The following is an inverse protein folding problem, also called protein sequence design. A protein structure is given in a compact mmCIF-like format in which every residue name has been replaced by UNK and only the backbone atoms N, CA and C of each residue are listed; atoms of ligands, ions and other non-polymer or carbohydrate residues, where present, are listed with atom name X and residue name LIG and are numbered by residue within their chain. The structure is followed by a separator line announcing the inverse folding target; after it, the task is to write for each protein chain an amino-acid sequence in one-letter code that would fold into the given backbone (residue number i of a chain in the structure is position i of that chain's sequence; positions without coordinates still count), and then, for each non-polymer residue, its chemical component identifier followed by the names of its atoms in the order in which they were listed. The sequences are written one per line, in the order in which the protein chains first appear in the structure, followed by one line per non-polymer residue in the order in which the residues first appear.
data_IF_130305563263
#
_entry.id   IF_130305563263
#
_cell.length_a   1.000
_cell.length_b   1.000
_cell.length_c   1.000
_cell.angle_alpha   90.00
_cell.angle_beta   90.00
_cell.angle_gamma   90.00
#
_symmetry.space_group_name_H-M   'P 1'
#
loop_
_entity.id
_entity.type
_entity.pdbx_description
1 polymer ?
#
# COMPACT_ATOMS: atom_id res chain seq x y z
N UNK A 1 -2.26 9.98 13.26
CA UNK A 1 -2.15 10.17 11.52
C UNK A 1 -2.51 11.49 11.03
N UNK A 2 -3.17 12.71 11.49
CA UNK A 2 -3.26 13.89 10.78
C UNK A 2 -1.80 14.48 10.50
N UNK A 3 -1.04 13.96 11.10
CA UNK A 3 0.59 14.52 11.18
C UNK A 3 1.44 13.60 9.96
N UNK A 4 0.78 12.78 9.36
CA UNK A 4 1.22 11.83 8.46
C UNK A 4 0.90 12.00 7.53
N UNK A 5 -0.57 12.29 7.59
CA UNK A 5 -1.70 12.81 6.33
C UNK A 5 -1.16 14.18 5.46
N UNK A 6 -0.74 15.33 6.67
CA UNK A 6 -0.59 16.45 6.30
C UNK A 6 0.64 16.61 5.82
N UNK A 7 1.57 15.45 5.90
CA UNK A 7 2.90 15.22 5.18
C UNK A 7 3.81 16.10 6.07
N UNK A 8 3.84 16.53 7.55
CA UNK A 8 4.47 16.78 8.42
C UNK A 8 5.57 16.07 8.92
N UNK A 9 4.94 14.68 8.90
CA UNK A 9 5.62 13.30 9.14
C UNK A 9 5.69 12.21 8.06
N UNK A 10 6.79 11.37 7.69
CA UNK A 10 6.58 10.84 7.12
C UNK A 10 6.11 9.34 7.89
N UNK A 11 5.92 8.28 7.28
CA UNK A 11 5.90 6.77 7.86
C UNK A 11 6.63 6.29 8.61
N UNK A 12 6.41 5.54 9.75
CA UNK A 12 7.17 5.45 10.42
C UNK A 12 8.18 5.74 11.51
N UNK A 13 7.84 7.21 10.90
CA UNK A 13 8.49 8.31 11.87
C UNK A 13 8.25 8.60 12.74
N UNK A 14 7.19 8.05 13.46
CA UNK A 14 6.30 8.45 14.28
C UNK A 14 5.95 7.22 15.76
N UNK A 15 6.18 7.55 17.27
CA UNK A 15 5.91 6.38 17.77
C UNK A 15 4.45 5.91 17.92
N UNK A 16 4.10 4.67 17.59
CA UNK A 16 2.19 4.55 17.12
C UNK A 16 2.45 3.19 18.16
N UNK A 17 2.95 3.16 19.43
CA UNK A 17 2.94 2.55 19.97
C UNK A 17 1.42 2.88 20.99
N UNK A 18 0.24 1.88 21.36
CA UNK A 18 -0.77 1.72 22.06
C UNK A 18 -1.58 2.77 21.03
N UNK A 19 -1.60 2.85 19.57
CA UNK A 19 -2.66 3.47 18.84
C UNK A 19 -3.91 2.85 19.08
N UNK A 20 -3.87 1.38 18.85
CA UNK A 20 -4.76 0.72 19.05
C UNK A 20 -5.74 0.88 20.02
N UNK A 21 -5.25 0.70 21.37
CA UNK A 21 -6.24 0.88 22.73
C UNK A 21 -6.40 2.83 23.17
N UNK A 22 -6.04 3.16 22.20
CA UNK A 22 -6.47 4.70 22.38
C UNK A 22 -7.81 4.97 21.24
N UNK A 23 -8.05 3.97 20.39
CA UNK A 23 -8.76 4.21 19.14
C UNK A 23 -9.92 3.14 19.73
N UNK A 24 -11.48 3.83 19.55
CA UNK A 24 -12.66 3.17 19.77
C UNK A 24 -13.06 2.99 18.27
N UNK A 25 -14.02 1.80 18.24
CA UNK A 25 -14.62 1.49 16.95
C UNK A 25 -15.35 2.72 17.36
N UNK A 26 -16.44 3.41 15.82
CA UNK A 26 -17.14 4.16 15.72
C UNK A 26 -17.93 4.10 14.30
N UNK A 27 -19.21 4.79 14.61
CA UNK A 27 -19.85 4.88 13.20
C UNK A 27 -19.46 5.92 12.52
N UNK A 28 -18.74 6.04 11.33
CA UNK A 28 -18.24 6.98 10.50
C UNK A 28 -19.90 7.20 9.77
N UNK A 29 -20.43 8.26 10.12
CA UNK A 29 -21.73 9.00 9.27
C UNK A 29 -21.21 10.09 8.66
N UNK A 30 -22.49 10.66 7.71
CA UNK A 30 -22.45 12.19 6.99
C UNK A 30 -22.70 13.44 8.03
N UNK A 31 -22.95 12.79 9.19
CA UNK A 31 -22.70 13.61 10.55
C UNK A 31 -21.33 13.81 11.51
N UNK A 32 -20.44 13.37 10.94
CA UNK A 32 -19.39 13.00 11.61
C UNK A 32 -19.47 11.25 12.45
N UNK A 33 -18.35 11.15 13.38
CA UNK A 33 -18.26 9.67 14.27
C UNK A 33 -19.23 9.92 15.33
N UNK A 34 -19.79 9.06 15.82
CA UNK A 34 -21.13 8.16 16.42
C UNK A 34 -20.57 6.99 17.58
N UNK A 35 -20.54 7.18 18.50
CA UNK A 35 -20.73 6.29 19.30
C UNK A 35 -21.27 4.94 18.98
N UNK A 36 -20.50 4.02 19.14
CA UNK A 36 -21.80 2.61 18.74
C UNK A 36 -23.09 2.28 19.76
N UNK A 37 -22.75 2.89 21.04
CA UNK A 37 -24.42 2.87 22.22
C UNK A 37 -25.19 3.79 21.56
N UNK A 38 -24.71 4.85 20.68
CA UNK A 38 -26.13 5.93 20.59
C UNK A 38 -26.05 5.80 18.68
N UNK A 39 -25.74 5.24 18.29
CA UNK A 39 -26.12 5.04 17.07
C UNK A 39 -28.07 4.66 16.52
N UNK A 40 -28.32 3.52 17.52
CA UNK A 40 -29.76 3.43 17.29
C UNK A 40 -30.52 4.66 17.96
N UNK A 41 -30.23 5.16 18.87
CA UNK A 41 -30.66 7.03 19.06
C UNK A 41 -30.51 7.59 18.55
N UNK A 42 -29.67 8.27 17.50
CA UNK A 42 -29.48 8.81 16.29
C UNK A 42 -30.25 8.52 15.13
N UNK A 43 -30.19 7.46 15.12
CA UNK A 43 -30.66 7.02 13.82
C UNK A 43 -32.78 7.07 14.04
N UNK A 44 -33.24 6.89 15.09
CA UNK A 44 -34.20 7.29 15.30
C UNK A 44 -34.33 8.74 15.30
N UNK A 45 -33.39 9.60 16.14
CA UNK A 45 -34.05 10.57 15.81
C UNK A 45 -33.73 11.57 14.11
N UNK A 46 -32.61 11.03 13.82
CA UNK A 46 -32.65 11.68 12.60
C UNK A 46 -33.69 11.63 11.37
N UNK A 47 -34.70 10.02 11.51
CA UNK A 47 -35.69 10.16 10.98
C UNK A 47 -36.91 10.61 11.15
N UNK A 48 -37.47 10.94 12.96
CA UNK A 48 -38.31 11.69 13.51
C UNK A 48 -38.12 13.48 12.52
N UNK A 49 -37.06 13.98 12.50
CA UNK A 49 -36.60 15.04 11.66
C UNK A 49 -36.48 14.97 10.52
N UNK A 50 -36.97 14.13 9.75
CA UNK A 50 -36.48 13.94 7.91
C UNK A 50 -35.42 14.57 7.98
N UNK A 51 -34.53 14.16 8.71
CA UNK A 51 -32.75 14.38 8.12
C UNK A 51 -32.27 13.02 7.57
N UNK A 52 -31.20 12.88 6.81
CA UNK A 52 -30.39 11.78 6.58
C UNK A 52 -29.14 11.45 6.89
N UNK A 53 -29.47 10.51 8.11
CA UNK A 53 -28.13 9.78 7.95
C UNK A 53 -27.62 8.65 7.57
N UNK A 54 -26.15 9.07 7.19
CA UNK A 54 -26.10 8.12 6.32
C UNK A 54 -24.80 7.46 7.25
N UNK A 55 -24.59 6.11 7.10
CA UNK A 55 -23.74 5.26 7.91
C UNK A 55 -22.63 4.68 6.94
N UNK A 56 -21.41 5.66 7.00
CA UNK A 56 -20.53 5.19 5.94
C UNK A 56 -19.25 3.64 6.63
N UNK A 57 -19.19 3.89 7.41
CA UNK A 57 -18.23 2.77 7.93
C UNK A 57 -18.58 2.03 9.32
N UNK A 58 -18.00 1.15 10.06
CA UNK A 58 -17.67 0.76 11.72
C UNK A 58 -16.13 0.54 11.89
N UNK A 59 -15.38 1.23 12.24
CA UNK A 59 -13.73 1.33 12.45
C UNK A 59 -12.99 2.23 13.34
N UNK A 60 -12.16 1.33 13.72
CA UNK A 60 -11.25 2.66 14.67
C UNK A 60 -10.81 3.77 14.19
N UNK A 61 -10.47 3.66 12.49
CA UNK A 61 -9.58 4.54 11.50
C UNK A 61 -11.05 5.20 10.40
N UNK A 62 -10.71 6.67 10.27
CA UNK A 62 -11.67 7.12 9.19
C UNK A 62 -11.35 6.90 7.95
N UNK A 63 -11.94 7.20 6.76
CA UNK A 63 -11.63 7.80 5.38
C UNK A 63 -10.08 8.87 5.23
N UNK A 64 -9.20 8.67 4.83
CA UNK A 64 -8.41 10.09 5.15
C UNK A 64 -10.00 11.33 4.41
N UNK A 65 -10.21 11.08 3.11
CA UNK A 65 -10.96 12.81 2.34
C UNK A 65 -12.29 12.99 3.05
N UNK A 66 -12.72 12.25 4.64
CA UNK A 66 -13.62 12.88 5.55
C UNK A 66 -12.90 14.06 6.59
N UNK A 67 -11.43 14.03 5.81
CA UNK A 67 -10.80 15.49 7.22
C UNK A 67 -9.87 16.27 5.93
N UNK A 68 -9.27 15.06 5.17
CA UNK A 68 -8.11 16.10 4.41
C UNK A 68 -8.50 15.87 2.59
N UNK A 69 -8.17 16.77 2.10
CA UNK A 69 -8.40 16.63 0.46
C UNK A 69 -6.83 16.95 0.27
N UNK A 70 -6.11 15.96 -0.07
CA UNK A 70 -4.58 15.60 -0.41
C UNK A 70 -4.27 16.81 -2.01
N UNK A 71 -3.45 18.07 -2.21
CA UNK A 71 -3.60 18.50 -3.10
C UNK A 71 -2.74 17.64 -4.15
N UNK A 72 -3.32 17.67 -5.82
CA UNK A 72 -2.68 16.64 -6.84
C UNK A 72 -2.70 15.32 -7.16
N UNK A 73 -3.42 14.78 -5.88
CA UNK A 73 -3.80 13.40 -5.64
C UNK A 73 -5.35 12.81 -6.23
N UNK A 74 -5.46 11.68 -7.02
CA UNK A 74 -6.21 11.18 -6.81
C UNK A 74 -7.03 10.10 -6.43
N UNK A 75 -7.93 9.97 -5.97
CA UNK A 75 -8.90 8.57 -4.81
C UNK A 75 -9.89 8.11 -5.71
N UNK A 76 -9.60 6.81 -5.80
CA UNK A 76 -10.87 6.59 -6.94
C UNK A 76 -11.92 6.35 -6.15
N UNK A 77 -11.31 5.47 -4.93
CA UNK A 77 -12.59 5.30 -4.08
C UNK A 77 -12.12 5.78 -2.27
N UNK A 78 -12.74 6.54 -1.72
CA UNK A 78 -12.29 6.99 -1.03
C UNK A 78 -12.69 5.80 0.33
N UNK A 79 -13.36 5.66 0.76
CA UNK A 79 -13.44 3.96 1.64
C UNK A 79 -12.08 3.27 1.87
N UNK A 80 -11.44 3.27 0.29
CA UNK A 80 -9.90 2.31 0.43
C UNK A 80 -8.80 3.28 0.81
N UNK A 81 -8.77 4.48 1.12
CA UNK A 81 -7.89 5.30 2.13
C UNK A 81 -8.32 5.92 3.30
N UNK A 82 -7.39 4.98 4.32
CA UNK A 82 -7.11 5.92 5.56
C UNK A 82 -6.71 6.71 6.10
N UNK A 83 -7.36 7.26 7.02
CA UNK A 83 -6.84 8.43 8.12
C UNK A 83 -5.47 8.13 8.33
N UNK A 84 -3.97 8.82 7.77
CA UNK A 84 -2.66 8.63 8.56
C UNK A 84 -2.12 7.76 7.01
N UNK A 85 -3.00 7.66 6.01
CA UNK A 85 -2.07 7.38 4.55
C UNK A 85 -1.30 8.72 4.46
N UNK A 86 0.25 8.65 3.56
CA UNK A 86 0.93 9.66 3.20
C UNK A 86 1.03 9.41 2.00
N UNK A 87 0.35 10.67 0.97
CA UNK A 87 0.04 10.25 -0.36
C UNK A 87 0.78 11.68 -0.93
N UNK A 88 1.74 11.02 -1.69
CA UNK A 88 2.39 12.56 -1.97
C UNK A 88 2.02 12.92 -3.65
N UNK A 89 2.33 14.14 -3.97
CA UNK A 89 1.84 15.10 -5.31
C UNK A 89 2.05 14.08 -6.44
N UNK A 90 1.41 14.01 -7.39
CA UNK A 90 0.63 12.89 -8.36
C UNK A 90 0.82 11.32 -8.51
N UNK A 91 0.16 11.25 -6.60
CA UNK A 91 -0.40 9.92 -6.34
C UNK A 91 -1.64 9.85 -7.05
N UNK A 92 -1.57 8.43 -7.54
CA UNK A 92 -2.85 7.75 -7.83
C UNK A 92 -3.26 6.68 -7.40
N UNK A 93 -4.45 6.51 -6.49
CA UNK A 93 -5.02 5.45 -6.08
C UNK A 93 -5.76 5.65 -6.81
N UNK A 94 -6.55 4.05 -7.48
CA UNK A 94 -7.35 4.00 -8.30
C UNK A 94 -8.36 2.67 -7.44
N UNK A 95 -9.62 2.34 -7.66
CA UNK A 95 -10.49 1.78 -7.24
C UNK A 95 -10.12 0.33 -6.08
N UNK A 96 -9.48 -0.30 -6.85
CA UNK A 96 -8.91 -1.31 -6.48
C UNK A 96 -7.69 -1.42 -5.26
N UNK A 97 -6.91 -0.20 -5.45
CA UNK A 97 -6.04 0.53 -4.29
C UNK A 97 -6.71 0.69 -2.70
N UNK A 98 -5.56 0.09 -2.37
CA UNK A 98 -5.96 0.15 -0.86
C UNK A 98 -4.42 0.67 -0.20
N UNK A 99 -4.88 1.87 0.83
CA UNK A 99 -3.44 2.76 1.34
C UNK A 99 -4.05 2.67 3.05
N UNK A 100 -3.12 1.61 3.69
CA UNK A 100 -3.28 1.89 5.45
C UNK A 100 -2.89 3.09 6.12
N UNK A 101 -3.40 3.59 7.03
CA UNK A 101 -2.63 4.10 8.08
C UNK A 101 -1.50 4.37 8.04
N UNK A 102 0.05 5.00 8.32
CA UNK A 102 1.35 4.88 8.29
C UNK A 102 1.80 4.07 7.24
N UNK A 103 1.26 4.30 6.17
CA UNK A 103 1.82 3.85 4.64
C UNK A 103 1.86 5.06 3.85
N UNK A 104 1.95 4.84 2.67
CA UNK A 104 2.11 4.96 1.08
C UNK A 104 2.71 5.88 0.71
N UNK A 105 3.00 7.04 -0.51
CA UNK A 105 3.97 7.09 -1.67
C UNK A 105 4.60 8.11 -1.27
N UNK A 106 6.25 7.83 -1.71
CA UNK A 106 7.09 9.29 -1.59
C UNK A 106 7.33 9.94 -2.39
N UNK A 107 6.63 9.90 -3.80
CA UNK A 107 6.46 10.45 -5.17
C UNK A 107 5.43 10.06 -5.81
N UNK A 108 5.30 10.44 -6.74
CA UNK A 108 3.99 10.02 -8.13
C UNK A 108 4.12 8.70 -7.89
N UNK A 109 2.70 7.78 -8.13
CA UNK A 109 2.95 6.69 -8.05
C UNK A 109 1.39 6.22 -8.53
N UNK A 110 1.33 4.63 -9.23
CA UNK A 110 0.30 4.23 -9.46
C UNK A 110 -0.28 3.00 -8.33
N UNK A 111 -1.65 3.19 -8.10
CA UNK A 111 -1.65 2.32 -6.87
C UNK A 111 -2.65 1.66 -7.03
N UNK A 112 -2.81 0.58 -7.83
CA UNK A 112 -4.06 -0.64 -8.32
C UNK A 112 -4.03 -1.61 -6.98
N UNK A 113 -2.76 -2.18 -6.18
CA UNK A 113 -2.99 -2.92 -5.12
C UNK A 113 -2.91 -2.48 -3.78
N UNK A 114 -2.48 -3.43 -2.61
CA UNK A 114 -2.77 -3.18 -0.99
C UNK A 114 -1.37 -2.23 -0.82
N UNK A 115 -1.41 -1.47 -0.06
CA UNK A 115 -0.34 -0.51 0.12
C UNK A 115 -0.83 -1.17 2.09
N UNK A 116 0.14 -1.89 2.53
CA UNK A 116 0.03 -2.30 4.11
C UNK A 116 0.41 -1.31 5.04
N UNK A 117 0.02 -1.45 6.49
CA UNK A 117 0.24 -0.60 7.13
C UNK A 117 1.92 -0.85 7.68
N UNK A 118 3.17 0.51 7.52
CA UNK A 118 4.11 0.38 7.54
C UNK A 118 5.01 0.24 6.22
N UNK A 119 4.26 0.21 4.90
CA UNK A 119 4.79 -0.06 3.91
C UNK A 119 5.18 1.48 2.83
N UNK A 120 6.16 1.51 2.57
CA UNK A 120 6.33 3.01 1.99
C UNK A 120 6.35 2.61 0.19
N UNK A 121 6.36 3.08 -0.14
CA UNK A 121 6.44 3.19 -2.29
C UNK A 121 7.13 4.68 -2.40
N UNK A 122 8.58 4.08 -3.02
CA UNK A 122 9.29 4.92 -3.72
C UNK A 122 8.36 5.53 -5.53
N UNK A 123 9.23 6.69 -5.93
CA UNK A 123 8.28 7.51 -6.67
C UNK A 123 8.38 6.65 -7.43
N UNK A 124 7.72 6.97 -9.48
CA UNK A 124 7.20 6.30 -10.36
C UNK A 124 7.05 4.81 -10.06
N UNK A 125 6.81 4.64 -9.03
CA UNK A 125 6.26 3.14 -9.32
C UNK A 125 4.90 2.91 -9.31
N UNK A 126 4.40 1.55 -9.62
CA UNK A 126 3.12 0.87 -10.37
C UNK A 126 3.09 -0.06 -9.52
N UNK A 127 2.17 -0.11 -8.81
CA UNK A 127 1.41 -1.70 -7.90
C UNK A 127 -0.04 -1.88 -8.67
N UNK A 128 0.22 -2.85 -10.12
CA UNK A 128 -0.51 -3.62 -10.38
C UNK A 128 -2.23 -3.84 -9.70
N UNK A 129 -3.16 -4.45 -10.92
CA UNK A 129 -4.46 -4.58 -10.00
C UNK A 129 -4.33 -5.73 -9.13
N UNK A 130 -4.64 -5.64 -7.53
CA UNK A 130 -4.28 -6.57 -6.59
C UNK A 130 -3.54 -6.85 -6.16
N UNK A 131 -2.53 -6.24 -6.45
CA UNK A 131 -0.95 -6.75 -5.55
C UNK A 131 -1.42 -6.48 -4.05
N UNK A 132 -0.29 -7.38 -3.36
CA UNK A 132 -0.66 -7.00 -1.87
C UNK A 132 0.81 -6.82 -1.15
N UNK A 133 1.00 -5.86 -0.59
CA UNK A 133 2.44 -5.96 0.25
C UNK A 133 2.21 -6.23 1.73
N UNK A 134 2.91 -7.36 2.22
CA UNK A 134 3.22 -7.52 3.60
C UNK A 134 3.19 -6.03 4.38
N UNK A 135 2.02 -6.42 5.62
CA UNK A 135 2.31 -5.13 6.47
C UNK A 135 3.32 -5.80 7.56
N UNK A 136 4.17 -5.03 8.22
CA UNK A 136 5.15 -5.23 9.66
C UNK A 136 4.29 -5.80 10.58
N UNK A 137 2.80 -5.55 11.14
CA UNK A 137 1.68 -5.87 11.99
C UNK A 137 1.65 -7.25 12.13
N UNK A 138 1.51 -7.94 11.26
CA UNK A 138 1.11 -9.08 10.64
C UNK A 138 1.50 -10.32 10.58
N UNK A 139 2.95 -10.13 10.44
CA UNK A 139 3.97 -11.56 10.34
C UNK A 139 5.02 -11.67 11.39
N UNK A 140 4.90 -11.10 12.87
CA UNK A 140 5.61 -10.32 13.50
C UNK A 140 7.43 -10.23 12.95
N UNK A 141 7.55 -9.61 12.02
CA UNK A 141 8.86 -9.39 11.37
C UNK A 141 9.29 -8.14 11.96
N UNK A 142 10.80 -7.85 12.12
CA UNK A 142 11.25 -6.40 12.64
C UNK A 142 11.35 -5.88 11.21
N UNK A 143 11.25 -6.79 10.03
CA UNK A 143 11.63 -5.93 8.38
C UNK A 143 10.21 -5.38 8.15
N UNK A 144 10.58 -4.16 7.64
CA UNK A 144 9.75 -3.42 7.31
C UNK A 144 9.74 -3.72 5.82
N UNK A 145 8.76 -3.78 5.02
CA UNK A 145 8.43 -3.87 3.80
C UNK A 145 8.60 -2.35 3.07
N UNK A 146 9.52 -2.05 1.88
CA UNK A 146 9.32 -0.86 1.50
C UNK A 146 9.47 -1.15 -0.34
N UNK A 147 8.96 -0.45 -1.41
CA UNK A 147 9.40 -0.40 -2.67
C UNK A 147 10.25 0.39 -3.03
N UNK A 148 10.82 0.51 -4.00
CA UNK A 148 12.13 1.57 -4.02
C UNK A 148 11.59 2.51 -5.29
N UNK A 149 12.79 3.06 -6.02
CA UNK A 149 11.95 3.85 -7.12
C UNK A 149 11.68 3.55 -8.58
N UNK A 150 10.59 3.37 -9.61
CA UNK A 150 10.25 3.05 -10.60
C UNK A 150 10.11 1.39 -10.61
N UNK A 151 9.89 1.00 -9.69
CA UNK A 151 9.32 -0.17 -9.73
C UNK A 151 8.04 -1.08 -9.96
N UNK A 152 8.05 -2.12 -10.55
CA UNK A 152 6.50 -2.46 -11.07
C UNK A 152 6.32 -3.82 -10.33
N UNK A 153 5.09 -3.92 -9.89
CA UNK A 153 4.33 -5.06 -9.03
C UNK A 153 3.20 -5.47 -10.06
N UNK A 154 3.58 -6.74 -10.56
CA UNK A 154 2.31 -7.31 -11.95
C UNK A 154 1.10 -7.53 -10.62
N UNK A 155 -0.15 -7.58 -11.76
CA UNK A 155 -1.15 -7.63 -10.86
C UNK A 155 -0.89 -8.85 -10.38
N UNK A 156 -1.81 -8.86 -9.42
CA UNK A 156 -2.33 -9.98 -8.27
C UNK A 156 -0.70 -10.84 -7.16
N UNK A 157 -0.07 -9.69 -7.94
CA UNK A 157 1.56 -10.43 -7.16
C UNK A 157 1.54 -10.25 -5.41
N UNK A 158 2.55 -10.59 -5.22
CA UNK A 158 2.89 -10.50 -3.56
C UNK A 158 3.98 -10.19 -3.12
N UNK A 159 3.96 -9.22 -2.16
CA UNK A 159 5.75 -8.64 -1.92
C UNK A 159 6.00 -8.68 0.12
N UNK A 160 7.09 -9.28 0.14
CA UNK A 160 6.86 -9.59 1.92
C UNK A 160 8.42 -9.74 2.14
N UNK A 161 9.41 -9.29 0.59
CA UNK A 161 10.82 -8.28 1.51
C UNK A 161 10.22 -6.62 0.78
N UNK A 162 11.58 -6.35 1.52
CA UNK A 162 11.93 -4.82 0.97
C UNK A 162 12.43 -5.09 -0.72
N UNK A 163 12.16 -4.40 -1.34
CA UNK A 163 12.66 -4.03 -2.83
C UNK A 163 13.44 -2.76 -3.14
N UNK A 164 14.43 -3.08 -3.99
CA UNK A 164 15.27 -1.41 -4.26
C UNK A 164 14.64 -1.03 -5.16
N UNK A 165 15.79 -0.29 -5.69
CA UNK A 165 14.92 1.02 -7.29
C UNK A 165 15.45 -0.34 -8.11
N UNK A 166 14.22 -0.19 -9.28
CA UNK A 166 14.11 -0.14 -10.99
C UNK A 166 13.91 -1.76 -10.70
N UNK A 167 13.34 -2.48 -9.77
CA UNK A 167 12.62 -3.99 -9.67
C UNK A 167 11.60 -4.06 -10.15
N UNK A 168 11.03 -5.34 -10.76
CA UNK A 168 10.14 -5.53 -11.32
C UNK A 168 9.69 -7.44 -10.54
N UNK A 169 7.93 -7.11 -10.38
CA UNK A 169 7.50 -8.73 -10.13
C UNK A 169 6.78 -9.32 -10.90
N UNK A 170 6.70 -10.25 -11.28
CA UNK A 170 5.87 -11.16 -12.29
C UNK A 170 4.54 -10.93 -12.11
N UNK A 171 3.19 -11.09 -12.35
CA UNK A 171 2.17 -10.62 -12.53
C UNK A 171 1.82 -12.62 -11.73
N UNK A 172 1.36 -12.25 -10.42
CA UNK A 172 0.49 -13.60 -10.17
C UNK A 172 1.73 -14.29 -9.17
N UNK A 173 2.55 -13.62 -9.31
CA UNK A 173 4.17 -14.33 -8.54
C UNK A 173 4.01 -13.63 -7.17
N UNK A 174 4.12 -14.08 -5.83
CA UNK A 174 4.45 -14.25 -4.75
C UNK A 174 5.45 -14.03 -3.78
N UNK A 175 6.77 -13.34 -3.13
CA UNK A 175 7.74 -13.21 -2.66
C UNK A 175 7.51 -13.50 -0.96
N UNK A 176 7.79 -14.33 -0.62
CA UNK A 176 7.80 -14.19 0.84
C UNK A 176 9.29 -14.47 1.29
N UNK A 177 10.00 -13.77 2.45
CA UNK A 177 11.28 -13.63 3.25
C UNK A 177 11.72 -14.96 2.82
N UNK A 178 11.23 -16.30 2.98
CA UNK A 178 11.66 -17.47 2.54
C UNK A 178 11.86 -18.42 1.62
N UNK A 179 10.99 -17.73 0.68
CA UNK A 179 11.15 -18.02 -0.89
C UNK A 179 12.38 -18.31 -1.44
N UNK A 180 12.20 -19.37 -2.37
CA UNK A 180 13.81 -19.80 -2.75
C UNK A 180 13.47 -19.39 -4.36
N UNK A 181 14.72 -18.74 -4.54
CA UNK A 181 14.86 -17.92 -5.73
C UNK A 181 16.08 -18.30 -6.49
N UNK A 182 16.64 -18.93 -7.46
CA UNK A 182 17.70 -18.95 -8.38
C UNK A 182 17.75 -17.63 -8.55
N UNK A 183 18.83 -17.27 -8.45
CA UNK A 183 19.63 -15.93 -8.82
C UNK A 183 20.56 -16.47 -10.73
N UNK A 184 20.47 -15.22 -11.09
CA UNK A 184 21.12 -15.34 -12.46
C UNK A 184 22.36 -14.11 -12.87
N UNK A 185 23.43 -14.57 -13.25
CA UNK A 185 24.22 -13.52 -13.82
C UNK A 185 23.66 -12.56 -15.08
N UNK A 186 25.08 -11.55 -15.10
CA UNK A 186 24.92 -10.42 -16.12
C UNK A 186 24.59 -11.47 -17.59
N UNK A 187 24.78 -12.73 -17.80
CA UNK A 187 24.73 -13.75 -19.28
C UNK A 187 23.71 -14.74 -19.34
N UNK A 188 22.48 -13.84 -17.81
CA UNK A 188 21.56 -14.98 -18.38
C UNK A 188 21.83 -16.60 -17.69
N UNK A 189 23.00 -17.04 -16.95
CA UNK A 189 23.10 -18.16 -16.36
C UNK A 189 23.03 -18.27 -14.77
N UNK A 190 22.55 -19.09 -14.84
CA UNK A 190 21.72 -19.52 -13.39
C UNK A 190 23.26 -19.33 -12.03
N UNK A 191 23.45 -18.41 -11.31
CA UNK A 191 24.47 -18.39 -10.16
C UNK A 191 24.31 -19.21 -9.34
N UNK A 192 23.08 -19.09 -8.41
CA UNK A 192 22.91 -19.65 -7.27
C UNK A 192 21.80 -20.05 -6.13
N UNK A 193 21.54 -20.46 -5.66
CA UNK A 193 19.69 -20.59 -4.92
C UNK A 193 20.14 -19.91 -3.44
N UNK A 194 19.11 -18.86 -3.53
CA UNK A 194 19.06 -17.75 -2.38
C UNK A 194 17.71 -17.72 -1.57
N UNK A 195 17.56 -17.53 -0.70
CA UNK A 195 16.11 -16.74 0.11
C UNK A 195 16.15 -15.69 -0.43
N UNK A 196 15.07 -15.69 -0.51
CA UNK A 196 14.32 -14.01 -1.27
C UNK A 196 14.53 -12.67 0.36
N UNK A 197 14.81 -12.82 1.41
CA UNK A 197 15.28 -12.27 2.22
C UNK A 197 16.52 -11.34 1.98
N UNK A 198 17.60 -12.77 1.59
CA UNK A 198 19.05 -11.90 0.90
C UNK A 198 18.79 -11.18 -0.20
N UNK A 199 18.16 -11.14 -1.12
CA UNK A 199 17.49 -10.01 -2.04
C UNK A 199 17.23 -8.84 -1.80
N UNK A 200 16.88 -8.59 -0.66
CA UNK A 200 16.17 -7.43 0.32
C UNK A 200 16.83 -6.14 -0.12
N UNK A 201 15.94 -5.32 -0.75
CA UNK A 201 16.53 -3.71 -1.01
C UNK A 201 17.89 -3.97 -2.23
N UNK A 202 18.12 -4.86 -2.86
CA UNK A 202 19.11 -5.37 -3.93
C UNK A 202 17.83 -4.35 -5.00
N UNK A 203 18.97 -3.77 -6.09
CA UNK A 203 18.19 -2.96 -6.98
C UNK A 203 18.42 -3.56 -8.40
N UNK A 204 17.47 -3.16 -9.28
CA UNK A 204 17.50 -3.55 -10.80
C UNK A 204 17.30 -5.13 -10.83
N UNK A 205 16.14 -5.84 -9.66
CA UNK A 205 15.72 -7.40 -10.15
C UNK A 205 14.59 -7.21 -10.88
N UNK A 206 14.86 -8.36 -11.87
CA UNK A 206 13.20 -8.75 -12.31
C UNK A 206 13.09 -9.94 -11.84
N UNK A 207 11.76 -10.31 -11.00
CA UNK A 207 11.69 -11.79 -10.54
C UNK A 207 10.29 -12.30 -11.44
N UNK A 208 10.61 -13.45 -11.78
CA UNK A 208 9.74 -14.32 -12.65
C UNK A 208 10.07 -15.30 -12.01
N UNK A 209 8.76 -16.09 -12.78
CA UNK A 209 8.58 -17.67 -12.29
C UNK A 209 8.57 -18.31 -13.76
N UNK A 210 9.71 -19.22 -13.32
CA UNK A 210 9.72 -20.59 -14.62
C UNK A 210 8.10 -21.13 -15.06
N UNK A 211 8.01 -20.96 -16.00
CA UNK A 211 6.84 -21.56 -16.69
C UNK A 211 6.66 -23.06 -16.69
N UNK A 212 7.65 -23.81 -16.66
CA UNK A 212 7.86 -25.03 -16.57
C UNK A 212 8.39 -25.62 -15.34
N UNK A 213 9.40 -25.39 -14.28
CA UNK A 213 9.62 -25.58 -13.47
C UNK A 213 8.97 -25.35 -12.49
N UNK A 214 8.54 -24.22 -12.51
CA UNK A 214 7.77 -23.43 -11.03
C UNK A 214 8.89 -22.53 -10.32
N UNK A 215 9.71 -22.74 -10.60
CA UNK A 215 10.85 -22.10 -9.36
C UNK A 215 10.54 -20.07 -9.97
N UNK A 216 11.44 -19.50 -8.71
CA UNK A 216 11.22 -18.40 -8.60
C UNK A 216 12.77 -18.27 -8.94
N UNK A 217 12.72 -17.16 -10.18
CA UNK A 217 13.85 -16.63 -10.88
C UNK A 217 14.17 -14.95 -10.13
N UNK A 218 14.98 -14.52 -10.28
CA UNK A 218 15.82 -13.14 -10.06
C UNK A 218 17.29 -13.32 -10.97
N UNK A 219 16.41 -12.03 -12.08
CA UNK A 219 17.45 -11.98 -12.97
C UNK A 219 17.93 -10.28 -13.21
N UNK A 220 18.45 -9.95 -13.94
CA UNK A 220 18.45 -8.42 -14.00
C UNK A 220 17.71 -7.35 -14.82
N UNK A 221 16.97 -7.00 -13.85
CA UNK A 221 16.01 -6.11 -14.54
C UNK A 221 16.73 -4.63 -15.95
N UNK A 222 16.43 -5.81 -17.52
CA UNK A 222 16.76 -5.06 -18.63
C UNK A 222 15.60 -3.60 -18.88
N UNK A 223 14.32 -3.25 -18.46
CA UNK A 223 13.79 -2.24 -18.31
C UNK A 223 13.45 -1.14 -17.21
N UNK A 224 13.66 -0.14 -17.73
CA UNK A 224 13.34 0.98 -16.33
C UNK A 224 11.61 1.18 -16.51
N UNK A 225 11.38 0.82 -15.60
CA UNK A 225 9.66 1.15 -15.35
C UNK A 225 9.18 3.01 -15.64
N UNK A 226 8.73 3.21 -16.32
CA UNK A 226 7.44 4.83 -16.57
C UNK A 226 6.37 4.52 -16.89
N UNK A 227 6.10 5.33 -15.59
CA UNK A 227 4.33 5.12 -15.78
C UNK A 227 3.75 6.44 -16.79
N UNK A 228 2.52 5.91 -17.24
CA UNK A 228 2.59 6.01 -18.49
C UNK A 228 1.65 7.57 -18.29
N UNK A 229 2.52 8.74 -18.88
CA UNK A 229 2.30 10.10 -18.37
C UNK A 229 0.79 10.52 -18.84
N UNK A 230 -0.19 10.20 -19.80
CA UNK A 230 -1.57 10.64 -20.12
C UNK A 230 -2.09 10.29 -19.01
N UNK A 231 -1.73 8.91 -18.42
CA UNK A 231 -2.95 8.66 -17.41
C UNK A 231 -2.76 8.59 -16.01
N UNK A 232 -1.53 9.05 -15.97
CA UNK A 232 -1.07 9.92 -14.22
C UNK A 232 -1.51 11.42 -14.57
N UNK A 233 -1.73 11.93 -15.40
CA UNK A 233 -1.85 12.95 -15.29
C UNK A 233 -3.03 13.78 -14.41
N UNK A 234 -2.54 13.91 -13.16
CA UNK A 234 -3.44 14.77 -11.79
C UNK A 234 -4.02 16.29 -12.11
#
# INVERSE_FOLDING_TARGET
MHLISYKHFVPNSLNLENLFDSLQNVAWTSHGPIELDDIDKRILLSRKNNESLEIKSVDKFPCLTDYIIPPSVRIGDASRVRLGAYLSEGTTVMHEGFVNFNAGTLGPAMIEGRISAGVVVGRNSDLGGGCSTMGTLSGGNEVKVSIGENCLLGANSGLGIPLGDNCTIEAGLYITAGSKITTYNSNNEPESVVKASELSGCNNLLFIRNSQSGAIEAKINPKSVALNKTLHKN
#
